data_IF_258562896133
#
_entry.id   IF_258562896133
#
_cell.length_a   1.000
_cell.length_b   1.000
_cell.length_c   1.000
_cell.angle_alpha   90.00
_cell.angle_beta   90.00
_cell.angle_gamma   90.00
#
_symmetry.space_group_name_H-M   'P 1'
#
loop_
_entity.id
_entity.type
_entity.pdbx_description
1 polymer ?
#
# COMPACT_ATOMS: atom_id res chain seq x y z
N UNK A 1 -3.15 -10.88 -12.94
CA UNK A 1 -4.50 -9.94 -13.91
C UNK A 1 -5.99 -9.53 -13.92
N UNK A 2 -5.95 -8.46 -14.48
CA UNK A 2 -7.31 -8.02 -14.10
C UNK A 2 -8.24 -7.83 -15.10
N UNK A 3 -9.34 -8.29 -15.11
CA UNK A 3 -10.66 -7.43 -16.10
C UNK A 3 -11.81 -7.10 -15.86
N UNK A 4 -11.91 -6.54 -14.63
CA UNK A 4 -12.66 -5.43 -14.41
C UNK A 4 -13.92 -5.94 -14.05
N UNK A 5 -13.98 -7.09 -13.59
CA UNK A 5 -15.20 -7.52 -12.91
C UNK A 5 -15.54 -6.99 -11.23
N UNK A 6 -14.52 -6.11 -10.87
CA UNK A 6 -14.71 -5.93 -9.88
C UNK A 6 -14.72 -5.99 -8.31
N UNK A 7 -15.11 -7.85 -8.36
CA UNK A 7 -15.71 -8.66 -7.09
C UNK A 7 -14.38 -8.34 -5.87
N UNK A 8 -13.06 -7.81 -6.41
CA UNK A 8 -11.96 -8.21 -5.68
C UNK A 8 -12.67 -6.57 -4.81
N UNK A 9 -13.17 -5.70 -5.14
CA UNK A 9 -14.00 -4.31 -4.48
C UNK A 9 -14.55 -4.59 -3.35
N UNK A 10 -15.90 -5.40 -3.66
CA UNK A 10 -16.76 -5.82 -2.96
C UNK A 10 -16.42 -6.58 -1.53
N UNK A 11 -15.80 -7.58 -2.25
CA UNK A 11 -15.15 -8.50 -0.99
C UNK A 11 -14.06 -7.85 -0.26
N UNK A 12 -13.46 -6.64 -0.42
CA UNK A 12 -12.63 -5.87 0.53
C UNK A 12 -12.90 -5.13 1.79
N UNK A 13 -13.04 -5.25 2.63
CA UNK A 13 -13.79 -5.04 3.66
C UNK A 13 -13.30 -3.62 4.04
N UNK A 14 -12.52 -3.19 3.48
CA UNK A 14 -11.84 -1.71 4.24
C UNK A 14 -11.82 -0.63 2.87
N UNK A 15 -12.60 -1.19 1.70
CA UNK A 15 -12.58 0.06 0.66
C UNK A 15 -11.27 0.38 0.17
N UNK A 16 -10.23 -0.46 0.12
CA UNK A 16 -8.97 -0.13 -0.35
C UNK A 16 -8.72 -0.04 -1.36
N UNK A 17 -9.85 -0.59 -2.38
CA UNK A 17 -9.48 -0.81 -3.96
C UNK A 17 -9.75 0.59 -4.61
N UNK A 18 -9.44 0.84 -5.77
CA UNK A 18 -9.75 1.81 -6.39
C UNK A 18 -9.76 1.20 -8.09
N UNK A 19 -11.20 1.60 -8.64
CA UNK A 19 -10.99 0.92 -10.05
C UNK A 19 -11.17 2.14 -10.79
N UNK A 20 -10.33 2.18 -12.28
CA UNK A 20 -9.83 2.78 -13.30
C UNK A 20 -11.43 3.33 -14.44
N UNK A 21 -12.21 4.32 -13.81
CA UNK A 21 -13.59 4.27 -15.14
C UNK A 21 -13.15 5.44 -16.12
N UNK A 22 -12.29 6.15 -16.47
CA UNK A 22 -12.00 6.52 -17.24
C UNK A 22 -10.58 6.10 -18.46
N UNK A 23 -10.55 6.81 -19.23
CA UNK A 23 -9.01 6.63 -19.70
C UNK A 23 -8.10 7.32 -19.02
N UNK A 24 -6.92 7.17 -18.95
CA UNK A 24 -5.87 7.84 -18.42
C UNK A 24 -5.74 8.91 -19.39
N UNK A 25 -6.00 10.68 -18.96
CA UNK A 25 -5.64 11.20 -19.93
C UNK A 25 -4.72 12.36 -19.44
N UNK A 26 -3.40 11.61 -19.54
CA UNK A 26 -2.52 12.43 -19.13
C UNK A 26 -1.16 12.84 -20.61
N UNK A 27 -0.52 13.46 -20.76
CA UNK A 27 0.20 14.10 -21.84
C UNK A 27 1.38 13.19 -21.89
N UNK A 28 1.50 12.67 -23.23
CA UNK A 28 2.65 12.12 -23.46
C UNK A 28 3.93 12.96 -23.01
N UNK A 29 4.39 14.01 -23.04
CA UNK A 29 5.32 14.75 -22.26
C UNK A 29 5.44 14.19 -20.61
N UNK A 30 4.03 14.37 -20.01
CA UNK A 30 4.20 14.50 -18.42
C UNK A 30 4.35 12.84 -18.30
N UNK A 31 4.35 12.05 -18.90
CA UNK A 31 4.98 10.39 -18.58
C UNK A 31 6.02 9.97 -18.51
N UNK A 32 6.51 10.19 -17.39
CA UNK A 32 7.93 9.70 -17.04
C UNK A 32 8.31 7.97 -18.05
N UNK A 33 8.59 8.00 -18.76
CA UNK A 33 8.82 6.50 -19.51
C UNK A 33 9.97 5.79 -18.61
N UNK A 34 10.93 6.28 -17.81
CA UNK A 34 11.79 5.54 -16.64
C UNK A 34 10.87 5.20 -15.33
N UNK A 35 9.67 3.78 -15.63
CA UNK A 35 9.32 3.86 -14.34
C UNK A 35 9.25 2.13 -14.14
N UNK A 36 9.55 1.91 -13.09
CA UNK A 36 9.46 0.09 -13.04
C UNK A 36 8.25 -0.19 -13.16
N UNK A 37 8.02 -1.77 -13.66
CA UNK A 37 7.10 -2.23 -14.31
C UNK A 37 6.16 -2.65 -13.43
N UNK A 38 6.44 -2.67 -11.93
CA UNK A 38 5.44 -3.25 -11.07
C UNK A 38 5.44 -1.69 -10.26
N UNK A 39 5.67 -0.20 -10.57
CA UNK A 39 5.69 0.62 -10.17
C UNK A 39 4.24 1.29 -10.39
N UNK A 40 4.15 3.15 -10.07
CA UNK A 40 2.75 4.11 -10.57
C UNK A 40 2.84 3.81 -12.32
N UNK A 41 3.16 3.24 -13.24
CA UNK A 41 2.40 3.09 -14.54
C UNK A 41 0.82 3.43 -14.68
N UNK A 42 0.82 4.56 -15.63
CA UNK A 42 -0.64 4.78 -15.94
C UNK A 42 -1.30 2.82 -16.58
N UNK A 43 -2.14 2.97 -15.12
CA UNK A 43 -3.14 1.89 -15.91
C UNK A 43 -4.49 2.04 -16.30
N UNK A 44 -4.71 0.98 -17.55
CA UNK A 44 -5.55 1.02 -18.60
C UNK A 44 -7.07 1.28 -17.98
N UNK A 45 -8.19 1.97 -18.49
CA UNK A 45 -9.54 1.59 -18.14
C UNK A 45 -9.89 0.08 -17.72
N UNK A 46 -11.04 0.44 -16.76
CA UNK A 46 -11.47 -1.29 -16.26
C UNK A 46 -10.43 -2.10 -15.12
N UNK A 47 -9.69 -1.52 -14.75
CA UNK A 47 -8.78 -1.81 -13.99
C UNK A 47 -8.88 -1.52 -12.76
N UNK A 48 -8.67 -2.51 -11.84
CA UNK A 48 -8.54 -1.94 -9.86
C UNK A 48 -7.24 -2.21 -9.72
N UNK A 49 -7.34 -0.92 -8.73
CA UNK A 49 -5.47 -0.73 -8.33
C UNK A 49 -6.01 -0.71 -6.77
N UNK A 50 -5.01 -0.81 -5.95
CA UNK A 50 -4.70 -0.78 -4.59
C UNK A 50 -3.30 -0.56 -4.12
N UNK A 51 -3.12 -0.16 -3.09
CA UNK A 51 -1.63 0.33 -2.16
C UNK A 51 -1.16 -1.18 -2.27
N UNK A 52 0.13 -1.26 -3.19
CA UNK A 52 1.11 -2.72 -3.44
C UNK A 52 2.56 -2.67 -2.26
N UNK A 53 2.31 -1.17 -1.00
CA UNK A 53 3.24 -1.19 -0.36
C UNK A 53 4.45 -0.56 -0.89
N UNK A 54 4.12 0.26 -2.22
CA UNK A 54 5.63 0.09 -3.55
C UNK A 54 6.57 -0.48 -3.33
N UNK A 55 5.78 -1.70 -3.96
CA UNK A 55 7.06 -2.93 -4.26
C UNK A 55 8.11 -2.75 -5.22
N UNK A 56 7.64 -1.93 -5.96
CA UNK A 56 8.85 -1.44 -6.74
C UNK A 56 10.11 -0.27 -6.04
N UNK A 57 9.89 -0.04 -4.66
CA UNK A 57 10.82 0.53 -3.70
C UNK A 57 11.30 -0.64 -3.03
N UNK A 58 10.26 -1.70 -2.15
CA UNK A 58 10.88 -2.03 -0.98
C UNK A 58 12.04 -3.14 -1.71
N UNK A 59 11.30 -3.76 -2.87
CA UNK A 59 12.76 -4.58 -2.81
C UNK A 59 13.91 -4.52 -3.65
N UNK A 60 14.20 -3.28 -3.52
CA UNK A 60 15.29 -2.82 -3.37
C UNK A 60 16.22 -1.78 -2.18
N UNK A 61 15.39 -2.45 -1.26
CA UNK A 61 15.57 -2.01 0.29
C UNK A 61 14.56 -0.41 0.37
N UNK A 62 14.43 0.17 -0.46
CA UNK A 62 13.85 1.23 0.13
C UNK A 62 12.41 1.33 0.95
N UNK A 63 12.42 2.36 1.18
CA UNK A 63 11.13 2.80 2.50
C UNK A 63 10.01 2.47 0.94
N UNK A 64 8.83 2.43 1.37
CA UNK A 64 7.57 3.29 0.79
C UNK A 64 7.73 4.86 0.78
N UNK A 65 6.82 4.98 -0.69
CA UNK A 65 7.29 6.76 -1.11
C UNK A 65 5.81 7.35 0.29
N UNK A 66 5.28 6.23 0.44
CA UNK A 66 4.65 7.01 1.39
C UNK A 66 4.81 7.09 3.56
N UNK A 67 5.88 6.33 3.43
CA UNK A 67 6.66 6.23 4.40
C UNK A 67 7.83 7.55 4.90
N UNK A 68 8.36 7.61 3.74
CA UNK A 68 9.31 8.35 3.40
C UNK A 68 8.81 9.91 3.18
N UNK A 69 7.92 10.23 2.72
CA UNK A 69 7.35 11.82 2.69
C UNK A 69 6.76 11.94 3.93
N UNK A 70 6.70 11.43 4.81
CA UNK A 70 5.63 11.54 5.98
C UNK A 70 6.71 12.06 6.96
N UNK A 71 6.78 13.93 7.56
CA UNK A 71 7.62 15.07 8.13
C UNK A 71 7.42 14.34 9.44
N UNK A 72 6.01 13.54 10.03
CA UNK A 72 6.18 13.45 11.75
C UNK A 72 6.50 11.69 11.65
N UNK A 73 6.71 11.06 10.98
CA UNK A 73 7.09 10.28 11.68
C UNK A 73 6.03 8.81 11.40
N UNK A 74 4.31 9.33 11.63
CA UNK A 74 3.45 8.43 11.36
C UNK A 74 3.46 7.43 10.97
N UNK A 75 4.25 7.00 10.26
CA UNK A 75 4.27 5.68 9.13
C UNK A 75 5.47 4.71 9.23
N UNK A 76 5.85 3.67 10.03
CA UNK A 76 6.78 3.02 10.00
C UNK A 76 6.80 1.48 9.77
N UNK A 77 7.30 1.11 8.50
CA UNK A 77 7.16 -0.15 7.59
C UNK A 77 8.57 -1.18 8.06
N UNK A 78 8.72 -2.11 7.85
CA UNK A 78 9.71 -3.23 7.91
C UNK A 78 8.68 -4.54 8.20
N UNK A 79 10.32 -5.62 8.12
CA UNK A 79 9.63 -7.21 8.12
C UNK A 79 9.50 -7.44 9.06
N UNK A 80 8.12 -7.70 9.71
CA UNK A 80 7.69 -8.66 10.90
C UNK A 80 8.14 -9.73 11.34
N UNK A 81 8.97 -10.32 10.36
CA UNK A 81 9.57 -11.90 10.73
C UNK A 81 11.21 -10.90 11.24
N UNK A 82 11.53 -10.16 11.12
CA UNK A 82 12.46 -9.75 11.41
C UNK A 82 13.08 -8.69 12.88
N UNK A 83 13.28 -9.40 14.14
CA UNK A 83 12.79 -9.09 15.56
C UNK A 83 13.29 -7.84 15.48
N UNK A 84 14.52 -6.97 14.82
CA UNK A 84 15.08 -6.13 15.08
C UNK A 84 14.47 -4.97 13.96
N UNK A 85 13.50 -5.13 13.21
CA UNK A 85 12.96 -4.16 12.66
C UNK A 85 11.66 -3.56 13.37
N UNK A 86 12.01 -2.14 12.54
CA UNK A 86 11.01 -1.19 13.53
C UNK A 86 9.53 -1.19 13.93
N UNK A 87 8.94 -2.15 12.92
CA UNK A 87 7.68 -2.73 13.19
C UNK A 87 7.42 -3.78 14.23
N UNK A 88 8.31 -4.32 14.40
CA UNK A 88 8.51 -5.64 15.24
C UNK A 88 8.49 -4.69 16.57
N UNK A 89 10.15 -3.94 17.08
CA UNK A 89 9.71 -2.72 18.21
C UNK A 89 8.48 -2.09 18.56
N UNK A 90 7.38 -1.74 17.47
CA UNK A 90 6.07 -0.76 17.50
C UNK A 90 5.31 -1.89 17.97
N UNK A 91 5.24 -3.05 17.81
CA UNK A 91 3.94 -3.87 18.19
C UNK A 91 4.45 -4.33 19.37
N UNK A 92 5.90 -4.51 19.63
CA UNK A 92 6.22 -5.23 21.21
C UNK A 92 5.67 -4.34 22.39
N UNK A 93 6.35 -2.70 22.12
CA UNK A 93 6.68 -2.09 22.85
C UNK A 93 5.50 -0.71 22.83
N UNK A 94 4.54 -1.00 22.02
CA UNK A 94 3.25 0.27 22.15
C UNK A 94 1.79 -0.62 21.89
N UNK A 95 1.20 0.31 22.52
CA UNK A 95 -0.38 -0.02 21.94
C UNK A 95 -0.61 -0.50 20.57
N UNK A 96 -1.10 -1.87 20.17
CA UNK A 96 -1.42 -1.89 18.94
C UNK A 96 -3.14 -2.16 18.43
N UNK A 97 -3.60 -1.94 17.73
CA UNK A 97 -4.47 -2.75 16.93
C UNK A 97 -4.91 -2.77 15.49
N UNK A 98 -5.25 -3.72 15.26
CA UNK A 98 -5.87 -4.16 13.88
C UNK A 98 -7.54 -3.26 13.55
N UNK A 99 -7.43 -3.28 12.21
CA UNK A 99 -8.22 -2.62 11.89
C UNK A 99 -9.67 -3.37 11.81
N UNK A 100 -10.59 -3.53 11.78
CA UNK A 100 -11.77 -4.53 12.13
C UNK A 100 -11.32 -6.26 12.20
N UNK A 101 -10.52 -6.21 13.41
CA UNK A 101 -10.06 -7.71 14.20
C UNK A 101 -11.32 -8.69 13.98
N UNK A 102 -12.48 -8.43 13.92
CA UNK A 102 -13.79 -9.62 13.96
C UNK A 102 -13.69 -10.43 12.72
N UNK A 103 -13.61 -9.84 12.01
CA UNK A 103 -13.26 -10.39 10.21
C UNK A 103 -12.71 -11.11 9.63
N UNK A 104 -11.56 -11.24 11.11
CA UNK A 104 -10.64 -12.21 10.79
C UNK A 104 -9.06 -12.35 9.63
N UNK A 105 -9.45 -11.26 9.12
CA UNK A 105 -8.81 -10.93 7.76
C UNK A 105 -6.71 -10.92 8.21
N UNK A 106 -6.62 -11.05 8.98
CA UNK A 106 -5.13 -10.82 9.70
C UNK A 106 -4.50 -9.60 8.61
N UNK A 107 -4.87 -8.67 8.38
CA UNK A 107 -3.94 -7.81 7.99
C UNK A 107 -2.45 -7.44 8.69
N UNK A 108 -1.59 -7.14 7.56
CA UNK A 108 -0.53 -6.69 7.89
C UNK A 108 -0.14 -5.09 7.83
N UNK A 109 -1.27 -4.46 8.61
CA UNK A 109 -1.35 -2.80 8.37
C UNK A 109 -1.74 -2.47 10.38
N UNK A 110 -0.95 -2.26 11.03
CA UNK A 110 -1.05 -2.05 12.53
C UNK A 110 -1.40 -0.30 12.46
N UNK A 111 -2.27 -0.07 13.42
CA UNK A 111 -2.42 1.09 13.87
C UNK A 111 -2.10 1.04 15.44
N UNK A 112 -1.48 2.19 16.08
CA UNK A 112 -0.83 2.40 17.22
C UNK A 112 -0.71 3.32 17.86
N UNK A 113 -0.75 3.73 18.79
CA UNK A 113 -1.45 5.09 19.60
C UNK A 113 -0.16 5.97 19.94
N UNK A 114 0.34 7.22 19.19
CA UNK A 114 1.32 8.14 19.85
C UNK A 114 0.98 8.27 21.12
N UNK A 115 1.75 8.52 22.09
CA UNK A 115 1.63 9.32 23.03
C UNK A 115 2.49 10.34 22.91
#
# INVERSE_FOLDING_TARGET
WCIGCRYCMAACPYGARRFNWGRPNIDTNDVNPDTHYLGNRPRYKGTVEKCTFCVQRTRAGKYPACVEACPVGARKFGNILDPDSEIRYLIDNKRVFRLKEDLNTEPKFFYFYAT
#
